data_IF_739567796034
#
_entry.id   IF_739567796034
#
_cell.length_a   1.000
_cell.length_b   1.000
_cell.length_c   1.000
_cell.angle_alpha   90.00
_cell.angle_beta   90.00
_cell.angle_gamma   90.00
#
_symmetry.space_group_name_H-M   'P 1'
#
loop_
_entity.id
_entity.type
_entity.pdbx_description
1 polymer ?
#
# COMPACT_ATOMS: atom_id res chain seq x y z
N UNK A 1 -3.92 -14.03 8.34
CA UNK A 1 -2.45 -12.90 8.35
C UNK A 1 -3.13 -11.78 8.73
N UNK A 2 -2.24 -10.59 9.36
CA UNK A 2 -2.83 -9.17 9.33
C UNK A 2 -1.67 -8.41 8.94
N UNK A 3 -2.52 -7.01 7.65
CA UNK A 3 -1.58 -6.50 7.33
C UNK A 3 -1.24 -5.48 8.25
N UNK A 4 -0.42 -4.86 8.39
CA UNK A 4 -0.27 -3.62 9.22
C UNK A 4 -0.18 -2.15 8.52
N UNK A 5 -1.21 -1.55 9.11
CA UNK A 5 -1.18 0.08 8.40
C UNK A 5 -0.54 1.05 9.58
N UNK A 6 0.11 2.15 8.13
CA UNK A 6 1.12 2.84 9.20
C UNK A 6 0.72 3.99 8.17
N UNK A 7 1.01 4.89 9.44
CA UNK A 7 0.47 6.46 8.76
C UNK A 7 1.88 7.34 9.07
N UNK A 8 2.45 7.75 8.18
CA UNK A 8 3.28 8.94 8.48
C UNK A 8 3.62 10.20 8.71
N UNK A 9 4.23 11.13 9.57
CA UNK A 9 3.86 12.39 10.39
C UNK A 9 3.67 13.15 8.80
N UNK A 10 3.73 12.53 7.36
CA UNK A 10 3.38 14.02 6.88
C UNK A 10 1.54 13.63 6.09
N UNK A 11 1.39 12.38 7.27
CA UNK A 11 -0.04 11.73 6.58
C UNK A 11 -0.13 10.73 5.16
N UNK A 12 1.01 10.28 5.32
CA UNK A 12 1.07 9.26 3.87
C UNK A 12 0.69 7.77 4.29
N UNK A 13 0.39 7.16 3.90
CA UNK A 13 -0.37 5.93 4.38
C UNK A 13 0.21 4.47 3.96
N UNK A 14 0.59 3.76 4.65
CA UNK A 14 1.12 2.59 4.09
C UNK A 14 0.75 0.84 4.61
N UNK A 15 0.61 0.01 3.84
CA UNK A 15 0.23 -0.94 4.53
C UNK A 15 1.31 -2.34 4.27
N UNK A 16 1.85 -2.87 5.24
CA UNK A 16 2.52 -4.62 5.57
C UNK A 16 1.63 -5.89 5.39
N UNK A 17 2.59 -6.47 4.88
CA UNK A 17 2.09 -7.81 5.43
C UNK A 17 3.70 -8.56 5.51
N UNK A 18 3.89 -8.92 6.17
CA UNK A 18 5.40 -9.32 6.67
C UNK A 18 6.53 -8.79 6.30
N UNK A 19 6.42 -7.59 6.51
CA UNK A 19 7.45 -6.53 5.91
C UNK A 19 7.70 -6.22 5.13
N UNK A 20 6.55 -6.65 3.76
CA UNK A 20 6.41 -6.13 2.83
C UNK A 20 5.17 -5.32 2.37
N UNK A 21 5.22 -4.56 1.32
CA UNK A 21 3.49 -3.71 0.87
C UNK A 21 3.48 -5.03 0.61
N UNK A 22 1.90 -4.53 0.92
CA UNK A 22 1.12 -5.56 0.07
C UNK A 22 -0.80 -5.16 0.81
N UNK A 23 -1.45 -5.24 -0.31
CA UNK A 23 -2.91 -4.89 -0.07
C UNK A 23 -3.84 -5.23 -1.06
N UNK A 24 -5.12 -6.02 -0.87
CA UNK A 24 -5.72 -6.45 -1.67
C UNK A 24 -6.91 -6.15 -2.43
N UNK A 25 -7.43 -4.94 -1.17
CA UNK A 25 -8.27 -4.49 -0.93
C UNK A 25 -8.50 -3.19 -1.50
N UNK A 26 -7.61 -2.72 -1.92
CA UNK A 26 -6.56 -1.15 -2.17
C UNK A 26 -5.94 -1.04 -2.25
N UNK A 27 -4.67 0.08 -3.00
CA UNK A 27 -3.07 0.86 -2.62
C UNK A 27 -2.98 0.68 -1.46
N UNK A 28 -1.09 -0.55 -1.52
CA UNK A 28 -0.37 -0.19 -0.45
C UNK A 28 0.23 1.03 -0.34
N UNK A 29 0.10 2.09 -0.49
CA UNK A 29 0.73 3.01 -0.67
C UNK A 29 -0.37 4.43 -1.02
N UNK A 30 -0.84 5.19 -0.31
CA UNK A 30 -1.82 6.41 -0.11
C UNK A 30 -0.76 7.47 0.07
N UNK A 31 -0.54 8.53 -0.75
CA UNK A 31 0.45 9.70 -0.72
C UNK A 31 -0.66 10.79 -0.26
N UNK A 32 -0.38 12.12 0.41
CA UNK A 32 -1.12 13.01 0.99
C UNK A 32 -1.54 13.92 -0.28
N UNK A 33 -0.71 13.97 -1.55
CA UNK A 33 -1.12 14.52 -2.48
C UNK A 33 -2.56 13.52 -3.55
N UNK A 34 -2.38 12.38 -2.84
CA UNK A 34 -3.33 11.80 -3.72
C UNK A 34 -2.71 10.15 -4.58
N UNK A 35 -1.52 10.08 -4.63
CA UNK A 35 -1.10 9.37 -5.32
C UNK A 35 -1.39 7.88 -4.83
N UNK A 36 -1.73 6.83 -5.50
CA UNK A 36 -1.41 5.77 -5.17
C UNK A 36 -0.72 4.57 -5.48
N UNK A 37 -0.37 3.93 -5.03
CA UNK A 37 0.55 2.72 -5.51
C UNK A 37 0.18 1.50 -4.66
N UNK A 38 -0.45 0.65 -5.72
CA UNK A 38 -0.89 -0.83 -5.54
C UNK A 38 0.59 -1.86 -5.37
N UNK A 39 0.59 -2.74 -4.46
CA UNK A 39 1.78 -3.76 -4.06
C UNK A 39 0.68 -4.98 -3.54
N UNK A 40 1.76 -6.10 -4.14
CA UNK A 40 1.83 -7.05 -3.56
C UNK A 40 2.53 -8.25 -3.56
N UNK A 41 2.99 -8.82 -1.84
CA UNK A 41 4.54 -9.14 -1.56
C UNK A 41 5.38 -8.14 -2.37
N UNK A 42 5.18 -6.95 -2.17
CA UNK A 42 6.01 -5.78 -1.98
C UNK A 42 6.89 -5.84 -3.94
N UNK A 43 5.68 -6.32 -4.73
CA UNK A 43 5.59 -6.22 -5.84
C UNK A 43 4.86 -4.94 -6.74
N UNK A 44 5.01 -4.14 -6.99
CA UNK A 44 4.07 -3.59 -7.60
C UNK A 44 3.04 -3.93 -8.58
N UNK A 45 1.80 -4.08 -8.73
CA UNK A 45 0.64 -4.57 -9.16
C UNK A 45 -0.34 -3.99 -8.92
N UNK A 46 -1.52 -3.84 -9.95
CA UNK A 46 -2.62 -2.76 -10.40
C UNK A 46 -3.31 -4.29 -11.11
N UNK A 47 -4.50 -4.47 -10.43
CA UNK A 47 -5.55 -4.64 -10.94
C UNK A 47 -6.71 -4.26 -12.04
N UNK A 48 -6.58 -3.31 -11.77
CA UNK A 48 -8.17 -2.94 -12.76
C UNK A 48 -6.99 -1.85 -13.86
N UNK A 49 -5.57 -2.25 -14.43
CA UNK A 49 -5.21 -1.73 -15.75
C UNK A 49 -3.48 -1.82 -15.29
N UNK A 50 -2.86 -1.48 -16.39
CA UNK A 50 -1.51 -1.35 -16.40
C UNK A 50 -0.95 -0.23 -15.19
#
# INVERSE_FOLDING_TARGET
>A
MKTKHKITLNGSEFWYLNGKLHRTDGPAIIQTNGTEFWYLNGKRHRTDGP
#
